data_IF_056886903214
#
_entry.id   IF_056886903214
#
_cell.length_a   1.000
_cell.length_b   1.000
_cell.length_c   1.000
_cell.angle_alpha   90.00
_cell.angle_beta   90.00
_cell.angle_gamma   90.00
#
_symmetry.space_group_name_H-M   'P 1'
#
loop_
_entity.id
_entity.type
_entity.pdbx_description
1 polymer ?
#
# COMPACT_ATOMS: atom_id res chain seq x y z
N UNK A 1 -14.38 15.26 17.06
CA UNK A 1 -13.35 15.03 15.89
C UNK A 1 -12.32 15.63 16.25
N UNK A 2 -11.11 15.07 15.64
CA UNK A 2 -9.81 15.66 15.58
C UNK A 2 -9.48 16.37 14.25
N UNK A 3 -9.94 15.61 13.00
CA UNK A 3 -10.13 16.76 11.73
C UNK A 3 -11.23 16.65 10.74
N UNK A 4 -11.85 17.25 10.50
CA UNK A 4 -12.75 17.27 9.31
C UNK A 4 -12.59 17.62 7.87
N UNK A 5 -11.29 17.60 7.65
CA UNK A 5 -11.19 18.45 5.93
C UNK A 5 -10.31 17.03 5.61
N UNK A 6 -10.21 17.41 4.27
CA UNK A 6 -9.62 16.53 3.36
C UNK A 6 -8.40 15.43 4.31
N UNK A 7 -8.70 14.35 3.80
CA UNK A 7 -8.02 12.87 4.46
C UNK A 7 -7.35 12.39 3.28
N UNK A 8 -5.93 11.98 3.39
CA UNK A 8 -5.67 11.11 2.44
C UNK A 8 -4.64 9.99 3.55
N UNK A 9 -4.40 8.67 3.07
CA UNK A 9 -4.03 7.97 3.59
C UNK A 9 -2.97 6.87 2.83
N UNK A 10 -1.74 6.80 3.23
CA UNK A 10 -0.92 6.28 2.44
C UNK A 10 -0.56 4.74 2.84
N UNK A 11 -0.65 3.60 1.64
CA UNK A 11 -0.74 2.58 2.03
C UNK A 11 0.18 1.37 1.11
N UNK A 12 0.67 0.32 1.41
CA UNK A 12 1.33 -0.34 0.87
C UNK A 12 1.35 -1.91 1.13
N UNK A 13 1.69 -2.91 -0.02
CA UNK A 13 1.08 -4.29 0.38
C UNK A 13 1.72 -4.68 1.69
N UNK A 14 2.84 -4.41 2.55
CA UNK A 14 3.21 -4.24 3.45
C UNK A 14 2.06 -3.72 4.71
N UNK A 15 0.97 -2.96 4.54
CA UNK A 15 0.35 -2.77 5.33
C UNK A 15 -1.18 -3.62 5.45
N UNK A 16 -1.41 -3.88 6.78
CA UNK A 16 -1.67 -5.52 7.09
C UNK A 16 -2.95 -5.82 8.28
N UNK A 17 -3.38 -6.33 8.25
CA UNK A 17 -4.70 -6.68 9.74
C UNK A 17 -5.20 -5.24 9.75
N UNK A 18 -4.65 -4.43 11.39
CA UNK A 18 -5.34 -3.15 11.79
C UNK A 18 -5.15 -2.63 10.93
N UNK A 19 -3.99 -1.87 10.28
CA UNK A 19 -3.64 -0.89 9.12
C UNK A 19 -4.98 -0.94 8.13
N UNK A 20 -5.50 -2.54 7.67
CA UNK A 20 -6.66 -2.54 6.89
C UNK A 20 -7.85 -2.27 7.48
N UNK A 21 -7.89 -2.65 8.27
CA UNK A 21 -9.46 -2.14 8.69
C UNK A 21 -9.50 -0.75 8.96
N UNK A 22 -8.41 0.04 9.46
CA UNK A 22 -8.48 1.75 9.37
C UNK A 22 -8.60 2.16 8.21
N UNK A 23 -7.64 1.57 7.23
CA UNK A 23 -8.05 2.08 5.69
C UNK A 23 -9.52 1.64 4.71
N UNK A 24 -9.90 0.63 5.41
CA UNK A 24 -10.89 -0.25 4.32
C UNK A 24 -12.47 0.90 4.79
N UNK A 25 -12.15 1.15 6.48
CA UNK A 25 -13.37 1.73 6.90
C UNK A 25 -13.35 3.41 6.20
N UNK A 26 -12.03 4.03 6.14
CA UNK A 26 -11.98 5.02 5.61
C UNK A 26 -12.87 5.37 4.15
N UNK A 27 -12.16 4.05 3.49
CA UNK A 27 -12.68 3.79 2.47
C UNK A 27 -14.29 3.73 2.07
N UNK A 28 -14.75 2.56 3.05
CA UNK A 28 -16.40 2.37 2.78
C UNK A 28 -16.77 3.60 3.30
N UNK A 29 -16.43 4.46 4.44
CA UNK A 29 -17.02 5.76 5.09
C UNK A 29 -16.97 7.01 3.87
N UNK A 30 -16.57 6.65 2.63
CA UNK A 30 -16.24 7.87 1.56
C UNK A 30 -15.43 9.14 2.36
N UNK A 31 -14.78 8.25 3.14
CA UNK A 31 -13.79 9.56 4.60
C UNK A 31 -12.85 10.45 4.13
N UNK A 32 -12.30 10.14 3.19
CA UNK A 32 -11.05 10.35 2.62
C UNK A 32 -10.00 8.81 1.64
N UNK A 33 -9.14 9.66 0.75
CA UNK A 33 -8.58 8.96 -0.69
C UNK A 33 -7.17 7.41 0.44
N UNK A 34 -7.67 6.59 -0.14
CA UNK A 34 -6.09 5.36 -0.27
C UNK A 34 -5.59 5.61 -1.20
N UNK A 35 -4.10 5.86 -1.13
CA UNK A 35 -3.41 5.93 -2.23
C UNK A 35 -2.18 5.50 -1.78
N UNK A 36 -1.61 4.37 -2.65
CA UNK A 36 0.06 3.99 -2.94
C UNK A 36 0.00 2.65 -3.56
N UNK A 37 0.17 1.37 -2.91
CA UNK A 37 0.22 0.25 -3.43
C UNK A 37 -0.96 -0.70 -4.53
N UNK A 38 -1.51 -0.97 -5.18
CA UNK A 38 -2.63 -1.59 -5.41
C UNK A 38 -3.22 -1.96 -4.97
N UNK A 39 -2.70 -3.08 -3.66
CA UNK A 39 -3.84 -3.53 -2.29
C UNK A 39 -2.53 -3.07 -1.35
N UNK A 40 -2.98 -3.79 -0.46
CA UNK A 40 -2.42 -3.79 0.84
C UNK A 40 -2.28 -5.08 1.07
N UNK A 41 -1.66 -6.09 2.75
CA UNK A 41 -1.41 -7.47 2.72
C UNK A 41 -2.28 -8.35 2.49
N UNK A 42 -3.77 -7.77 3.01
CA UNK A 42 -4.58 -9.24 2.61
C UNK A 42 -5.43 -9.86 3.73
N UNK A 43 -4.70 -9.27 5.54
CA UNK A 43 -5.29 -9.99 6.25
C UNK A 43 -5.98 -9.86 7.07
N UNK A 44 -7.39 -10.58 6.98
CA UNK A 44 -8.45 -10.53 7.44
C UNK A 44 -8.86 -11.12 8.83
N UNK A 45 -8.03 -11.96 9.37
CA UNK A 45 -7.87 -13.00 10.57
C UNK A 45 -7.55 -12.28 11.58
N UNK A 46 -7.94 -12.89 12.40
CA UNK A 46 -7.22 -12.78 14.30
C UNK A 46 -6.92 -13.75 14.21
N UNK A 47 -5.63 -13.72 15.04
CA UNK A 47 -4.69 -15.18 15.46
C UNK A 47 -4.64 -15.14 17.09
N UNK A 48 -4.38 -16.12 17.89
CA UNK A 48 -4.00 -16.18 19.09
C UNK A 48 -3.16 -17.46 19.31
N UNK A 49 -2.47 -17.44 20.04
CA UNK A 49 -1.04 -17.74 20.58
C UNK A 49 -1.89 -18.92 21.88
N UNK A 50 -1.85 -20.23 22.15
CA UNK A 50 -2.26 -21.29 23.13
C UNK A 50 -1.35 -21.83 23.50
N UNK A 51 -0.73 -21.63 24.39
CA UNK A 51 0.55 -22.32 24.89
C UNK A 51 -0.07 -23.91 25.10
N UNK A 52 0.76 -24.75 25.05
CA UNK A 52 0.68 -26.15 24.73
C UNK A 52 1.65 -26.87 26.02
N UNK A 53 1.97 -25.82 26.57
CA UNK A 53 3.13 -26.55 27.97
C UNK A 53 2.05 -26.47 29.17
N UNK A 54 2.42 -27.61 30.30
CA UNK A 54 2.37 -27.53 31.20
C UNK A 54 3.45 -27.32 32.01
N UNK A 55 2.86 -26.97 33.29
CA UNK A 55 4.13 -26.43 34.20
C UNK A 55 5.47 -27.27 34.20
N UNK A 56 5.82 -28.55 34.19
CA UNK A 56 6.36 -29.25 34.16
C UNK A 56 7.21 -29.67 32.69
N UNK A 57 6.81 -29.23 31.70
CA UNK A 57 6.89 -29.57 30.39
C UNK A 57 6.57 -28.58 28.90
N UNK A 58 7.46 -27.91 28.53
CA UNK A 58 7.58 -27.12 27.43
C UNK A 58 7.57 -27.66 26.35
N UNK A 59 5.81 -27.77 26.01
CA UNK A 59 6.06 -28.06 24.54
C UNK A 59 5.53 -26.89 23.41
N UNK A 60 5.75 -25.65 23.75
CA UNK A 60 5.73 -24.44 22.35
C UNK A 60 4.48 -24.39 22.67
N UNK A 61 3.54 -23.31 21.99
CA UNK A 61 2.36 -22.98 21.48
C UNK A 61 2.39 -23.09 20.53
N UNK A 62 1.09 -23.10 19.58
CA UNK A 62 -0.09 -23.29 18.49
C UNK A 62 -0.25 -21.96 18.45
N UNK A 63 -0.51 -21.30 17.52
CA UNK A 63 -1.03 -20.39 16.71
C UNK A 63 -2.13 -20.45 15.48
N UNK A 64 -3.10 -19.84 16.06
CA UNK A 64 -4.81 -20.55 15.91
C UNK A 64 -5.66 -19.13 15.23
N UNK A 65 -5.92 -19.35 14.30
CA UNK A 65 -6.80 -18.39 13.90
C UNK A 65 -8.30 -18.62 14.93
N UNK A 66 -9.15 -17.34 15.13
CA UNK A 66 -9.93 -17.37 16.58
C UNK A 66 -10.97 -16.93 15.98
N UNK A 67 -10.89 -15.94 15.24
CA UNK A 67 -11.97 -14.50 14.45
C UNK A 67 -11.46 -14.28 12.70
N UNK A 68 -12.63 -13.66 12.21
CA UNK A 68 -12.14 -12.65 11.21
C UNK A 68 -13.38 -11.60 11.09
N UNK A 69 -11.98 -10.33 10.95
CA UNK A 69 -12.46 -9.26 10.78
C UNK A 69 -13.72 -8.78 9.46
N UNK A 70 -14.59 -7.46 9.44
CA UNK A 70 -14.77 -7.51 7.83
C UNK A 70 -15.43 -6.02 7.99
N UNK A 71 -14.90 -5.46 7.17
CA UNK A 71 -15.62 -3.82 6.99
C UNK A 71 -16.28 -3.53 7.17
N UNK A 72 -16.74 -2.09 7.02
CA UNK A 72 -18.14 -2.05 7.10
C UNK A 72 -18.94 -2.54 5.94
N UNK A 73 -18.47 -2.06 5.09
CA UNK A 73 -19.29 -2.59 3.48
C UNK A 73 -19.49 -3.99 3.42
N UNK A 74 -19.24 -4.77 4.42
CA UNK A 74 -19.12 -6.13 4.81
C UNK A 74 -18.15 -7.28 4.56
N UNK A 75 -16.99 -6.47 3.38
CA UNK A 75 -15.89 -7.12 2.63
C UNK A 75 -15.44 -7.59 3.80
N UNK A 76 -14.47 -8.79 4.16
CA UNK A 76 -13.47 -8.81 4.20
C UNK A 76 -12.19 -8.62 3.81
N UNK A 77 -11.05 -7.97 3.73
CA UNK A 77 -9.52 -7.61 3.43
C UNK A 77 -8.45 -9.28 3.29
N UNK A 78 -9.76 -10.69 3.52
CA UNK A 78 -8.77 -11.50 3.58
C UNK A 78 -8.41 -11.90 2.27
N UNK A 79 -6.97 -12.05 1.79
CA UNK A 79 -6.42 -12.64 0.61
C UNK A 79 -6.31 -10.91 -0.18
N UNK A 80 -7.26 -10.55 -0.22
CA UNK A 80 -7.54 -9.14 -0.98
C UNK A 80 -6.97 -7.90 -0.72
N UNK A 81 -6.82 -7.80 0.59
CA UNK A 81 -6.52 -6.28 1.04
C UNK A 81 -7.43 -5.35 1.12
N UNK A 82 -6.92 -3.69 1.27
CA UNK A 82 -8.17 -2.63 0.81
C UNK A 82 -7.08 -2.23 -0.56
N UNK A 83 -7.78 -1.94 -1.53
CA UNK A 83 -7.70 -1.16 -3.05
C UNK A 83 -7.44 -0.07 -2.80
N UNK A 84 -6.38 0.55 -3.29
CA UNK A 84 -6.13 1.72 -3.77
C UNK A 84 -6.88 2.29 -4.26
N UNK A 85 -7.14 3.92 -3.78
CA UNK A 85 -8.24 4.60 -4.87
C UNK A 85 -7.41 5.00 -5.69
N UNK A 86 -6.22 5.75 -5.95
CA UNK A 86 -5.07 6.06 -6.79
C UNK A 86 -4.08 5.15 -6.12
N UNK A 87 -3.40 4.34 -7.33
CA UNK A 87 -2.34 3.47 -7.17
C UNK A 87 -1.25 4.03 -7.89
N UNK A 88 0.19 4.31 -7.24
CA UNK A 88 1.36 4.85 -7.00
C UNK A 88 2.16 3.54 -7.54
N UNK A 89 2.99 3.32 -8.34
CA UNK A 89 4.21 2.58 -8.57
C UNK A 89 4.80 2.09 -7.81
N UNK A 90 5.13 0.83 -7.76
CA UNK A 90 5.73 0.30 -6.09
C UNK A 90 6.75 -0.56 -6.39
N UNK A 91 8.01 -0.89 -5.84
CA UNK A 91 8.53 -2.14 -5.81
C UNK A 91 7.92 -3.21 -4.90
N UNK A 92 7.60 -2.82 -4.13
CA UNK A 92 6.38 -3.75 -2.91
C UNK A 92 5.31 -4.56 -3.86
N UNK A 93 4.67 -3.70 -4.85
CA UNK A 93 3.71 -4.57 -5.24
C UNK A 93 4.04 -5.67 -5.79
N UNK A 94 5.41 -5.99 -6.07
CA UNK A 94 6.28 -6.97 -7.23
C UNK A 94 6.20 -8.10 -6.19
N UNK A 95 6.66 -8.22 -4.98
CA UNK A 95 6.63 -9.17 -3.92
C UNK A 95 5.54 -10.08 -3.77
N UNK A 96 6.07 -11.51 -3.63
CA UNK A 96 5.42 -12.59 -3.79
C UNK A 96 4.93 -12.71 -1.79
N UNK A 97 4.21 -11.63 -0.78
CA UNK A 97 4.33 -11.74 0.51
C UNK A 97 2.66 -11.37 1.13
N UNK A 98 2.18 -11.34 0.28
CA UNK A 98 0.76 -11.19 0.88
C UNK A 98 -0.10 -12.53 1.60
N UNK A 99 -1.15 -12.07 2.00
CA UNK A 99 -1.75 -13.03 2.52
C UNK A 99 -2.40 -14.18 1.12
N UNK A 100 -2.47 -13.35 0.07
CA UNK A 100 -3.49 -14.48 -0.81
C UNK A 100 -2.30 -15.50 -1.53
N UNK A 101 -1.06 -15.37 -1.14
CA UNK A 101 0.45 -16.07 -1.76
C UNK A 101 0.44 -17.01 -0.51
N UNK A 102 -0.24 -17.05 0.61
CA UNK A 102 0.19 -18.25 1.49
C UNK A 102 -0.30 -19.43 0.74
N UNK A 103 -0.11 -20.35 0.78
CA UNK A 103 -0.96 -22.01 0.24
C UNK A 103 -2.09 -22.45 0.73
N UNK A 104 -1.58 -22.01 2.47
CA UNK A 104 -3.12 -22.45 3.36
C UNK A 104 -3.97 -21.32 3.81
N UNK A 105 -3.91 -20.24 2.59
CA UNK A 105 -4.72 -18.91 2.94
C UNK A 105 -6.43 -19.04 3.13
N UNK A 106 -7.10 -18.96 4.57
CA UNK A 106 -8.74 -18.72 4.03
C UNK A 106 -8.51 -17.94 3.35
N UNK A 107 -10.54 -18.97 2.68
CA UNK A 107 -10.91 -17.63 1.49
C UNK A 107 -11.54 -16.24 2.07
N UNK A 108 -11.21 -15.57 1.27
CA UNK A 108 -12.33 -13.90 1.41
C UNK A 108 -13.89 -14.76 1.14
N UNK A 109 -14.46 -14.08 2.24
CA UNK A 109 -15.75 -13.78 2.12
C UNK A 109 -16.30 -12.70 2.32
N UNK A 110 -17.42 -12.08 2.46
CA UNK A 110 -18.67 -11.36 2.69
C UNK A 110 -19.60 -11.52 3.36
N UNK A 111 -20.02 -10.14 4.49
CA UNK A 111 -20.99 -10.39 5.31
C UNK A 111 -22.03 -9.31 4.81
N UNK A 112 -23.26 -9.42 5.37
CA UNK A 112 -23.88 -8.04 5.31
C UNK A 112 -23.57 -6.79 5.63
N UNK A 113 -23.49 -5.47 4.94
CA UNK A 113 -23.21 -4.76 5.10
C UNK A 113 -23.81 -4.02 6.62
N UNK A 114 -22.65 -3.40 7.34
CA UNK A 114 -23.43 -2.82 8.43
C UNK A 114 -24.08 -1.65 8.08
N UNK A 115 -25.10 -0.70 9.14
CA UNK A 115 -25.08 0.44 8.71
C UNK A 115 -24.23 1.70 9.11
N UNK A 116 -24.09 2.27 8.18
CA UNK A 116 -23.14 3.03 8.80
C UNK A 116 -23.48 4.75 7.82
N UNK A 117 -22.65 6.04 8.47
CA UNK A 117 -22.63 7.12 7.62
C UNK A 117 -21.92 7.40 6.32
N UNK A 118 -22.16 7.60 5.76
CA UNK A 118 -21.71 8.06 4.30
C UNK A 118 -21.31 9.02 4.25
N UNK A 119 -19.84 9.77 4.45
CA UNK A 119 -19.44 11.08 4.80
C UNK A 119 -19.23 12.03 2.95
N UNK A 120 -19.56 11.22 1.78
CA UNK A 120 -19.38 11.46 0.79
C UNK A 120 -18.31 12.70 0.65
N UNK A 121 -17.20 12.52 0.90
CA UNK A 121 -16.35 13.40 0.99
C UNK A 121 -15.08 12.91 -0.86
N UNK A 122 -15.34 11.52 -0.69
CA UNK A 122 -14.76 11.26 -2.21
C UNK A 122 -16.12 10.92 -2.83
N UNK A 123 -16.14 11.35 -4.20
CA UNK A 123 -17.05 10.62 -5.23
C UNK A 123 -15.94 10.59 -6.12
N UNK A 124 -16.92 9.93 -7.51
CA UNK A 124 -16.56 9.05 -8.67
C UNK A 124 -15.68 10.33 -9.72
N UNK A 125 -15.97 11.38 -9.12
CA UNK A 125 -15.53 12.90 -10.35
C UNK A 125 -14.46 12.78 -9.46
N UNK A 126 -14.46 13.35 -8.59
CA UNK A 126 -13.10 13.98 -7.47
C UNK A 126 -11.96 12.63 -8.16
N UNK A 127 -12.42 11.29 -8.12
CA UNK A 127 -11.68 9.96 -8.37
C UNK A 127 -10.86 10.37 -9.62
N UNK A 128 -11.98 10.49 -10.61
CA UNK A 128 -11.28 10.07 -11.86
C UNK A 128 -10.26 11.56 -11.90
N UNK A 129 -10.22 13.04 -11.80
CA UNK A 129 -9.77 14.21 -11.92
C UNK A 129 -8.02 13.75 -11.05
N UNK A 130 -8.51 12.87 -9.94
CA UNK A 130 -7.05 13.01 -9.18
C UNK A 130 -6.47 11.48 -9.90
N UNK A 131 -6.89 10.58 -10.31
CA UNK A 131 -6.14 9.60 -11.12
C UNK A 131 -5.53 9.80 -12.36
N UNK A 132 -6.29 10.82 -13.05
CA UNK A 132 -5.87 11.50 -14.40
C UNK A 132 -4.67 12.43 -13.95
N UNK A 133 -4.85 13.20 -13.23
CA UNK A 133 -3.59 14.71 -12.92
C UNK A 133 -2.59 13.49 -12.14
N UNK A 134 -2.84 12.17 -11.64
CA UNK A 134 -1.62 12.08 -11.20
C UNK A 134 -0.94 11.30 -11.93
N UNK A 135 -1.56 10.55 -13.06
CA UNK A 135 -1.07 9.38 -13.98
C UNK A 135 -0.20 10.58 -14.83
N UNK A 136 -0.40 11.50 -15.77
CA UNK A 136 0.07 12.71 -16.20
C UNK A 136 1.45 13.10 -15.56
N UNK A 137 2.05 13.23 -13.81
CA UNK A 137 2.68 13.89 -13.30
C UNK A 137 3.14 12.43 -12.93
N UNK A 138 3.22 11.46 -13.18
CA UNK A 138 3.99 9.92 -13.12
C UNK A 138 4.80 9.25 -13.93
N UNK A 139 4.25 10.08 -15.09
CA UNK A 139 4.90 9.97 -16.40
C UNK A 139 5.80 11.09 -16.79
N UNK A 140 5.89 11.72 -16.04
CA UNK A 140 6.48 13.07 -16.71
C UNK A 140 7.74 13.43 -15.49
N UNK A 141 7.74 12.25 -14.60
CA UNK A 141 8.81 12.08 -13.08
C UNK A 141 9.71 11.22 -13.62
N UNK A 142 10.92 11.63 -13.78
CA UNK A 142 12.54 10.92 -13.71
C UNK A 142 12.72 10.06 -12.23
N UNK A 143 11.48 10.20 -11.61
CA UNK A 143 11.77 9.25 -10.38
C UNK A 143 11.28 8.09 -10.68
N UNK A 144 9.92 8.50 -10.94
CA UNK A 144 8.87 7.58 -11.62
C UNK A 144 9.42 6.35 -12.54
N UNK A 145 9.95 7.02 -14.00
CA UNK A 145 10.56 6.43 -14.61
C UNK A 145 12.01 5.39 -14.33
N UNK A 146 12.47 6.18 -13.49
CA UNK A 146 13.66 4.86 -12.56
C UNK A 146 12.58 4.00 -11.53
N UNK A 147 12.19 4.24 -10.63
CA UNK A 147 11.09 3.30 -10.64
C UNK A 147 10.85 2.04 -11.04
N UNK A 148 9.98 2.64 -12.31
CA UNK A 148 9.55 1.29 -13.37
C UNK A 148 10.49 0.69 -13.91
N UNK A 149 11.71 1.22 -14.49
CA UNK A 149 12.77 0.01 -14.98
C UNK A 149 13.18 -0.95 -13.76
N UNK A 150 13.26 -0.34 -12.56
CA UNK A 150 14.02 -0.76 -11.30
C UNK A 150 13.18 -2.34 -11.16
N UNK A 151 11.59 -1.96 -11.43
CA UNK A 151 10.31 -2.87 -11.01
C UNK A 151 10.46 -3.98 -12.14
N UNK A 152 10.81 -3.21 -13.31
CA UNK A 152 10.90 -4.45 -14.94
C UNK A 152 11.96 -5.47 -14.48
N UNK A 153 12.91 -4.68 -14.09
CA UNK A 153 14.51 -5.79 -13.82
C UNK A 153 14.23 -6.41 -12.52
N UNK A 154 13.32 -6.15 -11.35
CA UNK A 154 13.26 -6.71 -10.55
C UNK A 154 12.07 -8.19 -11.22
N UNK A 155 11.08 -7.57 -11.97
CA UNK A 155 10.15 -8.75 -12.10
C UNK A 155 10.84 -9.95 -13.29
N UNK A 156 11.42 -9.19 -14.24
CA UNK A 156 12.91 -10.16 -14.92
C UNK A 156 13.77 -11.34 -14.17
N UNK A 157 14.25 -10.70 -12.96
CA UNK A 157 14.53 -11.11 -12.39
C UNK A 157 14.10 -12.25 -11.41
N UNK A 158 12.88 -12.37 -11.45
CA UNK A 158 12.14 -13.12 -10.40
C UNK A 158 11.38 -14.16 -11.74
N UNK A 159 11.24 -13.65 -12.71
CA UNK A 159 11.19 -15.04 -13.88
C UNK A 159 12.42 -16.16 -14.35
N UNK A 160 13.52 -15.53 -13.75
CA UNK A 160 14.61 -16.20 -14.15
C UNK A 160 14.48 -17.56 -12.65
N UNK A 161 14.21 -18.30 -13.59
CA UNK A 161 14.26 -20.21 -12.44
C UNK A 161 15.67 -20.91 -11.90
N UNK A 162 16.61 -19.45 -12.49
CA UNK A 162 17.73 -20.38 -12.35
C UNK A 162 18.97 -19.02 -11.57
N UNK A 163 19.97 -19.63 -10.92
CA UNK A 163 21.20 -18.68 -10.40
C UNK A 163 22.32 -19.29 -11.28
N UNK A 164 23.16 -18.72 -11.75
CA UNK A 164 24.44 -18.75 -12.15
C UNK A 164 25.36 -19.18 -11.46
N UNK A 165 25.67 -20.47 -11.45
CA UNK A 165 27.40 -21.01 -10.35
C UNK A 165 28.33 -20.49 -10.97
N UNK A 166 28.16 -19.81 -12.06
CA UNK A 166 29.47 -18.93 -12.08
C UNK A 166 29.67 -17.71 -11.81
N UNK A 167 31.31 -17.94 -10.70
CA UNK A 167 31.03 -16.94 -9.77
C UNK A 167 31.33 -15.51 -10.32
N UNK A 168 31.61 -15.74 -11.74
CA UNK A 168 31.90 -14.12 -12.57
C UNK A 168 30.88 -13.51 -13.10
N UNK A 169 29.98 -14.10 -13.18
CA UNK A 169 28.66 -13.92 -13.54
C UNK A 169 27.73 -13.14 -12.49
N UNK A 170 27.95 -14.25 -11.30
CA UNK A 170 27.07 -13.78 -9.64
C UNK A 170 27.72 -12.35 -9.68
N UNK A 171 29.52 -12.27 -9.68
CA UNK A 171 30.16 -11.65 -9.02
C UNK A 171 29.46 -10.15 -9.66
N UNK A 172 29.27 -9.82 -10.90
CA UNK A 172 29.14 -8.90 -11.85
C UNK A 172 27.83 -8.52 -11.50
N UNK A 173 26.90 -9.28 -11.72
CA UNK A 173 25.55 -9.03 -11.47
C UNK A 173 24.80 -8.64 -10.17
N UNK A 174 25.39 -8.66 -9.13
CA UNK A 174 25.43 -8.52 -7.78
C UNK A 174 26.16 -6.52 -7.75
N UNK A 175 27.10 -6.69 -8.64
CA UNK A 175 27.86 -5.10 -8.56
C UNK A 175 27.16 -4.29 -9.46
N UNK A 176 26.64 -4.66 -10.84
CA UNK A 176 25.53 -3.89 -11.10
C UNK A 176 24.27 -3.46 -10.41
N UNK A 177 24.05 -4.29 -9.59
CA UNK A 177 22.60 -4.53 -8.40
C UNK A 177 22.86 -3.10 -7.69
N UNK A 178 24.27 -3.19 -6.96
CA UNK A 178 24.50 -2.40 -5.91
C UNK A 178 24.69 -1.05 -6.46
N UNK A 179 25.81 -0.96 -7.38
CA UNK A 179 26.04 0.27 -8.21
C UNK A 179 25.07 0.97 -8.60
N UNK A 180 23.78 0.80 -9.35
CA UNK A 180 22.09 1.12 -9.33
C UNK A 180 21.62 1.03 -7.92
N UNK A 181 21.64 0.86 -6.96
CA UNK A 181 21.30 1.38 -5.53
C UNK A 181 22.14 2.37 -4.81
N UNK A 182 23.24 2.60 -4.59
CA UNK A 182 24.53 3.11 -4.58
C UNK A 182 24.11 4.75 -5.39
N UNK A 183 24.19 4.62 -6.66
CA UNK A 183 23.24 5.75 -7.38
C UNK A 183 21.84 6.27 -7.37
N UNK A 184 20.89 5.58 -7.11
CA UNK A 184 19.93 6.20 -6.35
C UNK A 184 19.88 6.62 -5.07
N UNK A 185 20.74 6.23 -3.66
CA UNK A 185 20.82 6.63 -2.36
C UNK A 185 22.11 8.00 -2.74
N UNK A 186 22.52 8.03 -3.11
CA UNK A 186 23.46 9.34 -3.83
C UNK A 186 22.50 10.53 -4.09
N UNK A 187 22.07 9.95 -5.12
CA UNK A 187 20.78 11.08 -5.93
C UNK A 187 19.58 11.38 -4.59
N UNK A 188 18.89 10.86 -4.35
CA UNK A 188 18.49 10.80 -3.09
C UNK A 188 18.61 11.94 -1.64
N UNK A 189 20.32 11.43 -1.47
CA UNK A 189 20.86 11.80 -0.37
C UNK A 189 21.54 13.51 -0.92
N UNK A 190 21.27 13.54 -1.86
CA UNK A 190 22.13 15.44 -2.78
C UNK A 190 20.73 16.28 -2.51
N UNK A 191 19.38 15.69 -2.81
CA UNK A 191 18.41 16.41 -2.93
C UNK A 191 17.84 16.38 -1.48
N UNK A 192 17.97 16.33 -0.68
CA UNK A 192 17.88 16.25 1.08
C UNK A 192 17.76 17.09 1.66
N UNK A 193 17.71 18.22 2.45
CA UNK A 193 18.30 18.83 3.85
C UNK A 193 18.51 17.62 4.90
N UNK A 194 19.35 17.30 5.50
CA UNK A 194 19.84 15.99 6.70
C UNK A 194 19.09 16.02 8.01
N UNK A 195 17.69 16.86 7.68
CA UNK A 195 17.11 16.90 9.27
C UNK A 195 16.01 17.09 9.86
N UNK A 196 15.26 16.43 7.79
CA UNK A 196 14.00 16.75 7.82
C UNK A 196 13.32 15.33 8.33
N UNK A 197 12.55 15.19 9.43
CA UNK A 197 11.33 14.25 9.97
C UNK A 197 10.69 13.64 8.59
N UNK A 198 10.19 14.43 7.40
CA UNK A 198 9.36 14.01 6.33
C UNK A 198 10.10 13.96 5.23
N UNK A 199 10.80 13.09 4.93
CA UNK A 199 11.60 13.17 3.36
C UNK A 199 10.85 13.47 2.04
N UNK A 200 11.15 14.50 1.83
CA UNK A 200 10.17 15.14 -0.01
C UNK A 200 10.91 14.28 -1.01
N UNK A 201 10.94 13.11 -0.96
CA UNK A 201 11.35 12.45 -2.37
C UNK A 201 9.93 12.60 -3.66
N UNK A 202 10.14 12.18 -4.75
CA UNK A 202 9.65 11.81 -5.87
C UNK A 202 8.19 11.26 -5.33
N UNK A 203 7.95 10.41 -4.79
CA UNK A 203 7.01 9.73 -3.79
C UNK A 203 5.98 10.58 -3.17
N UNK A 204 6.77 10.79 -2.00
CA UNK A 204 5.91 11.92 -0.98
C UNK A 204 5.38 13.06 -1.64
N UNK A 205 6.32 13.38 -2.76
CA UNK A 205 6.30 14.68 -3.20
C UNK A 205 4.41 14.74 -4.60
N UNK A 206 4.36 13.16 -4.92
CA UNK A 206 3.49 13.04 -5.52
C UNK A 206 1.78 12.91 -5.41
N UNK A 207 2.35 12.27 -3.41
CA UNK A 207 1.12 12.10 -2.44
C UNK A 207 0.75 13.38 -2.17
N UNK A 208 1.71 14.38 -1.95
CA UNK A 208 1.42 15.83 -1.19
C UNK A 208 0.34 16.24 -2.58
N UNK A 209 1.23 16.24 -4.06
CA UNK A 209 0.16 17.29 -5.02
C UNK A 209 -1.11 16.22 -4.95
N UNK A 210 -1.49 15.18 -4.85
CA UNK A 210 -2.41 14.28 -4.56
C UNK A 210 -3.35 14.98 -3.62
N UNK A 211 -2.92 15.48 -2.92
CA UNK A 211 -3.50 15.62 -1.89
C UNK A 211 -3.99 17.41 -1.58
N UNK A 212 -3.13 17.90 -2.54
CA UNK A 212 -3.24 19.25 -2.64
C UNK A 212 -4.38 19.54 -4.03
N UNK A 213 -4.42 18.42 -5.13
CA UNK A 213 -5.45 18.31 -6.11
C UNK A 213 -7.17 18.15 -5.44
N UNK A 214 -6.64 17.20 -4.37
CA UNK A 214 -8.15 16.92 -3.70
C UNK A 214 -8.25 17.95 -2.71
N UNK A 215 -7.60 19.06 -2.36
CA UNK A 215 -8.47 19.38 -1.43
C UNK A 215 -9.10 20.77 -2.43
N UNK A 216 -8.42 21.11 -3.63
CA UNK A 216 -8.83 21.85 -4.77
C UNK A 216 -10.42 21.16 -5.14
N UNK A 217 -10.35 20.04 -5.64
CA UNK A 217 -11.64 19.41 -5.78
C UNK A 217 -12.51 19.27 -4.70
N UNK A 218 -12.51 19.53 -3.79
CA UNK A 218 -13.10 19.42 -2.55
C UNK A 218 -14.01 20.63 -2.10
N UNK A 219 -13.06 21.45 -2.28
CA UNK A 219 -13.40 23.22 -2.04
C UNK A 219 -14.50 23.36 -2.98
N UNK A 220 -14.39 22.96 -4.00
CA UNK A 220 -15.58 23.13 -5.72
C UNK A 220 -16.62 22.69 -5.35
N UNK A 221 -16.61 21.67 -4.79
CA UNK A 221 -18.29 20.61 -4.37
C UNK A 221 -18.74 21.03 -3.25
N UNK A 222 -18.11 21.78 -2.15
CA UNK A 222 -18.52 22.88 -1.08
C UNK A 222 -19.38 23.79 -1.49
N UNK A 223 -18.84 24.42 -2.71
CA UNK A 223 -19.22 26.20 -3.13
C UNK A 223 -20.46 25.47 -3.77
N UNK A 224 -20.58 24.30 -4.96
CA UNK A 224 -21.18 23.48 -5.64
C UNK A 224 -22.70 23.58 -4.83
N UNK A 225 -22.74 23.04 -3.84
CA UNK A 225 -23.72 22.69 -2.59
C UNK A 225 -24.46 23.45 -2.02
N UNK A 226 -23.96 24.74 -1.90
CA UNK A 226 -23.68 25.83 -1.08
C UNK A 226 -24.79 26.99 -1.98
N UNK A 227 -25.23 26.87 -2.90
CA UNK A 227 -25.36 28.17 -4.39
C UNK A 227 -26.91 27.32 -4.56
#
# INVERSE_FOLDING_TARGET
VAWSGPLVVMTSKESASASEILAGAIQDYRRGLIVGDPATHGKGTVQSLVDLGKRTMDMGALKITIQQFYLPGGKSTQRQGVMSDIVLPAITASFDNSEGDLEYALPNDEVKPARYTDYKMVDSSILNTLRTRSMQRIEESDGFDRLLKRIEMYEQQKEEDFVSLNREDFLKRRADLDAQREEEEQMLDSQLPKKDVFKLDYYNREVLNIARDYIEAFSKLDLAQAG
#
